data_IF_994440860125
#
_entry.id   IF_994440860125
#
_cell.length_a   1.000
_cell.length_b   1.000
_cell.length_c   1.000
_cell.angle_alpha   90.00
_cell.angle_beta   90.00
_cell.angle_gamma   90.00
#
_symmetry.space_group_name_H-M   'P 1'
#
loop_
_entity.id
_entity.type
_entity.pdbx_description
1 polymer ?
#
# COMPACT_ATOMS: atom_id res chain seq x y z
N UNK A 1 3.99 -9.94 -1.09
CA UNK A 1 4.40 -8.55 -0.84
C UNK A 1 2.75 -7.72 -0.03
N UNK A 2 1.50 -7.86 -0.82
CA UNK A 2 0.49 -8.13 0.43
C UNK A 2 0.14 -9.65 1.03
N UNK A 3 0.81 -10.38 0.29
CA UNK A 3 0.85 -12.03 1.19
C UNK A 3 1.76 -11.53 2.55
N UNK A 4 2.92 -10.58 2.76
CA UNK A 4 3.83 -10.56 3.37
C UNK A 4 2.90 -9.96 4.66
N UNK A 5 2.20 -8.77 4.45
CA UNK A 5 1.33 -8.17 5.50
C UNK A 5 0.18 -9.48 5.88
N UNK A 6 -0.15 -9.80 4.95
CA UNK A 6 -1.53 -10.57 5.35
C UNK A 6 -0.68 -11.91 6.31
N UNK A 7 0.82 -12.27 5.77
CA UNK A 7 1.19 -13.38 6.17
C UNK A 7 1.84 -13.18 7.76
N UNK A 8 2.62 -11.26 7.50
CA UNK A 8 2.82 -10.97 9.25
C UNK A 8 2.03 -10.93 10.06
N UNK A 9 0.96 -10.42 9.59
CA UNK A 9 -0.35 -10.33 10.57
C UNK A 9 -1.07 -11.87 10.84
N UNK A 10 -1.20 -12.72 9.83
CA UNK A 10 -1.45 -14.25 10.09
C UNK A 10 -0.92 -15.43 11.23
N UNK A 11 0.86 -15.09 10.80
CA UNK A 11 1.97 -15.56 11.60
C UNK A 11 2.02 -15.46 13.03
N UNK A 12 1.01 -13.69 13.19
CA UNK A 12 1.18 -13.17 14.69
C UNK A 12 0.00 -14.21 15.59
N UNK A 13 -1.27 -14.40 14.74
CA UNK A 13 -2.69 -14.94 15.28
C UNK A 13 -2.88 -16.49 15.14
N UNK A 14 -1.79 -16.91 14.42
CA UNK A 14 -1.62 -18.69 15.00
C UNK A 14 -0.52 -19.09 15.97
N UNK A 15 0.15 -18.25 16.49
CA UNK A 15 1.11 -18.59 17.22
C UNK A 15 0.26 -18.53 19.29
N UNK A 16 -0.62 -18.16 19.12
CA UNK A 16 -1.86 -18.29 20.11
C UNK A 16 -2.08 -19.50 20.75
N UNK A 17 -2.34 -21.22 20.01
CA UNK A 17 -2.78 -22.08 20.04
C UNK A 17 -1.85 -23.33 20.69
N UNK A 18 -0.88 -23.18 20.51
CA UNK A 18 0.48 -24.16 21.39
C UNK A 18 0.64 -23.93 22.62
N UNK A 19 -0.47 -24.26 23.60
CA UNK A 19 -0.60 -24.75 24.65
C UNK A 19 1.15 -25.73 24.79
N UNK A 20 2.00 -24.86 25.75
CA UNK A 20 2.72 -25.93 25.90
C UNK A 20 2.20 -26.87 27.06
N UNK A 21 2.15 -28.33 27.69
CA UNK A 21 1.91 -29.02 28.92
C UNK A 21 2.65 -28.51 29.86
N UNK A 22 2.56 -27.62 30.89
CA UNK A 22 3.32 -27.07 31.78
C UNK A 22 3.59 -28.11 33.59
N UNK A 23 4.14 -29.11 33.49
CA UNK A 23 4.60 -29.63 34.91
C UNK A 23 4.90 -28.97 36.67
N UNK A 24 4.16 -29.15 37.02
CA UNK A 24 4.18 -28.83 38.47
C UNK A 24 5.23 -28.81 38.76
N UNK A 25 5.67 -27.46 40.21
CA UNK A 25 6.91 -27.81 41.04
C UNK A 25 7.97 -26.42 40.72
N UNK A 26 7.98 -24.84 40.77
CA UNK A 26 8.28 -24.05 41.67
C UNK A 26 8.48 -23.20 41.71
N UNK A 27 8.04 -22.08 42.62
CA UNK A 27 7.93 -20.56 43.20
C UNK A 27 9.68 -19.98 42.32
N UNK A 28 8.87 -18.64 42.02
CA UNK A 28 9.92 -17.95 41.02
C UNK A 28 11.37 -17.23 41.94
N UNK A 29 11.95 -17.05 40.82
CA UNK A 29 13.35 -15.72 40.94
C UNK A 29 13.49 -15.05 40.36
N UNK A 30 12.78 -14.43 40.46
CA UNK A 30 13.19 -12.37 39.56
C UNK A 30 14.32 -12.34 39.13
N UNK A 31 14.80 -12.55 37.48
CA UNK A 31 15.68 -11.84 37.28
C UNK A 31 15.16 -11.48 36.05
N UNK A 32 15.01 -9.80 36.43
CA UNK A 32 14.84 -8.83 34.91
C UNK A 32 15.78 -9.24 33.86
N UNK A 33 15.53 -9.41 33.44
CA UNK A 33 16.59 -9.45 32.24
C UNK A 33 16.14 -8.46 30.46
N UNK A 34 16.60 -7.36 30.96
CA UNK A 34 16.38 -6.45 29.82
C UNK A 34 16.35 -6.75 28.40
N UNK A 35 15.73 -7.04 27.80
CA UNK A 35 15.86 -7.28 26.36
C UNK A 35 15.48 -6.30 25.12
N UNK A 36 15.62 -5.39 25.07
CA UNK A 36 15.45 -4.40 24.04
C UNK A 36 14.95 -5.08 22.62
N UNK A 37 13.69 -5.63 22.89
CA UNK A 37 13.12 -6.07 21.40
C UNK A 37 12.35 -5.29 20.83
N UNK A 38 12.59 -4.55 19.46
CA UNK A 38 11.62 -3.51 18.80
C UNK A 38 10.58 -4.61 18.43
N UNK A 39 9.45 -4.79 19.08
CA UNK A 39 8.43 -5.82 18.44
C UNK A 39 7.32 -5.41 19.37
N UNK A 40 6.58 -4.40 19.43
CA UNK A 40 5.52 -4.06 20.45
C UNK A 40 4.41 -5.33 20.49
N UNK A 41 4.71 -6.24 21.28
CA UNK A 41 3.68 -7.23 21.29
C UNK A 41 1.86 -6.58 21.91
N UNK A 42 1.28 -6.15 21.11
CA UNK A 42 0.04 -5.96 21.80
C UNK A 42 -0.56 -6.94 22.13
N UNK A 43 -0.20 -7.01 23.38
CA UNK A 43 -1.05 -7.46 24.69
C UNK A 43 -2.35 -7.08 24.95
N UNK A 44 -3.77 -7.33 24.44
CA UNK A 44 -4.87 -7.38 24.75
C UNK A 44 -5.26 -6.91 26.49
N UNK A 45 -5.53 -5.60 26.67
CA UNK A 45 -6.05 -5.14 28.17
C UNK A 45 -7.03 -6.13 27.80
N UNK A 46 -7.72 -6.91 28.55
CA UNK A 46 -9.34 -7.20 28.22
C UNK A 46 -10.04 -6.35 28.18
N UNK A 47 -9.94 -5.51 28.55
CA UNK A 47 -10.85 -4.77 29.30
C UNK A 47 -12.17 -3.57 28.22
N UNK A 48 -12.00 -3.00 26.82
CA UNK A 48 -12.49 -2.59 26.22
C UNK A 48 -12.79 -3.02 25.04
N UNK A 49 -13.42 -4.24 24.79
CA UNK A 49 -14.34 -4.71 23.63
C UNK A 49 -15.79 -3.48 23.29
N UNK A 50 -15.51 -3.11 22.43
CA UNK A 50 -16.84 -1.73 21.95
C UNK A 50 -17.88 -2.29 22.00
N UNK A 51 -19.05 -1.52 21.86
CA UNK A 51 -20.55 -2.49 21.03
C UNK A 51 -20.09 -3.22 20.09
N UNK A 52 -21.14 -4.38 20.04
CA UNK A 52 -21.29 -5.04 18.78
C UNK A 52 -21.17 -4.16 17.23
N UNK A 53 -22.44 -2.84 17.71
CA UNK A 53 -22.86 -2.04 16.05
C UNK A 53 -21.61 -1.35 15.96
N UNK A 54 -20.91 -1.07 16.99
CA UNK A 54 -19.79 0.19 16.77
C UNK A 54 -18.53 -0.49 16.63
N UNK A 55 -18.41 -1.98 16.99
CA UNK A 55 -17.25 -2.52 16.52
C UNK A 55 -17.37 -3.16 14.64
N UNK A 56 -18.91 -3.41 14.48
CA UNK A 56 -19.13 -4.07 13.03
C UNK A 56 -18.82 -2.74 11.97
N UNK A 57 -19.34 -1.51 12.76
CA UNK A 57 -19.31 -0.17 11.90
C UNK A 57 -18.10 0.07 11.49
N UNK A 58 -16.87 -0.16 12.41
CA UNK A 58 -15.02 0.10 12.76
C UNK A 58 -14.74 -0.56 11.68
N UNK A 59 -15.14 -2.10 11.73
CA UNK A 59 -14.24 -2.70 11.12
C UNK A 59 -15.43 -3.05 9.30
N UNK A 60 -16.13 -2.79 9.17
CA UNK A 60 -17.13 -2.59 7.65
C UNK A 60 -15.75 -1.16 7.02
N UNK A 61 -15.75 -0.08 8.26
CA UNK A 61 -15.11 1.41 7.16
C UNK A 61 -13.18 0.41 7.06
N UNK A 62 -12.73 -0.20 7.96
CA UNK A 62 -11.33 -0.84 7.63
C UNK A 62 -11.53 -1.78 6.41
N UNK A 63 -12.86 -2.64 6.14
CA UNK A 63 -12.53 -2.94 5.17
C UNK A 63 -12.58 -2.65 3.60
N UNK A 64 -13.01 -1.75 3.77
CA UNK A 64 -13.41 -0.10 2.47
C UNK A 64 -11.90 0.34 2.63
N UNK A 65 -11.07 0.90 3.49
CA UNK A 65 -9.85 1.23 3.47
C UNK A 65 -8.89 0.36 3.00
N UNK A 66 -9.23 -1.02 2.98
CA UNK A 66 -7.97 -2.00 2.53
C UNK A 66 -8.37 -2.71 1.01
N UNK A 67 -9.55 -2.36 0.33
CA UNK A 67 -10.09 -2.35 -0.87
C UNK A 67 -9.63 -3.67 -1.30
N UNK A 68 -10.12 -4.76 -0.43
CA UNK A 68 -10.02 -6.02 -0.51
C UNK A 68 -11.07 -7.07 -1.47
N UNK A 69 -10.70 -8.10 -2.30
CA UNK A 69 -12.06 -8.89 -3.30
C UNK A 69 -12.85 -9.27 -2.00
N UNK A 70 -13.79 -9.72 -3.10
CA UNK A 70 -15.33 -10.11 -2.14
C UNK A 70 -14.69 -11.56 -1.03
N UNK A 71 -13.76 -12.03 -2.10
CA UNK A 71 -13.60 -13.41 -1.04
C UNK A 71 -13.12 -13.42 0.42
N UNK A 72 -11.67 -12.21 0.41
CA UNK A 72 -10.96 -12.10 1.08
C UNK A 72 -11.46 -11.44 2.23
N UNK A 73 -12.34 -10.55 1.94
CA UNK A 73 -13.37 -9.46 2.70
C UNK A 73 -14.22 -10.31 3.82
N UNK A 74 -14.99 -11.44 3.03
CA UNK A 74 -15.48 -12.50 3.11
C UNK A 74 -14.72 -13.49 4.85
N UNK A 75 -13.62 -13.88 4.38
CA UNK A 75 -12.78 -14.40 5.38
C UNK A 75 -12.76 -13.42 6.57
N UNK A 76 -11.97 -12.02 5.99
CA UNK A 76 -12.20 -10.84 7.28
C UNK A 76 -13.07 -10.90 8.33
N UNK A 77 -14.18 -11.33 7.37
CA UNK A 77 -15.34 -10.22 8.41
C UNK A 77 -16.16 -12.00 9.51
N UNK A 78 -15.55 -12.94 8.96
CA UNK A 78 -15.64 -14.20 9.60
C UNK A 78 -14.78 -14.39 10.81
N UNK A 79 -13.87 -13.21 11.01
CA UNK A 79 -13.22 -13.40 12.33
C UNK A 79 -13.23 -13.06 13.59
N UNK A 80 -13.70 -13.44 14.86
CA UNK A 80 -13.44 -13.51 15.89
C UNK A 80 -13.86 -12.01 16.31
N UNK A 81 -14.53 -10.68 17.30
CA UNK A 81 -15.03 -10.03 17.48
C UNK A 81 -13.41 -9.16 18.11
N UNK A 82 -12.66 -9.82 18.80
CA UNK A 82 -11.26 -9.68 19.67
C UNK A 82 -10.08 -9.25 18.32
N UNK A 83 -10.68 -10.40 16.85
CA UNK A 83 -9.42 -10.18 16.19
C UNK A 83 -9.75 -9.16 15.76
N UNK A 84 -11.50 -8.54 15.05
CA UNK A 84 -11.66 -7.82 14.23
C UNK A 84 -11.04 -5.95 15.60
N UNK A 85 -11.11 -6.34 16.71
CA UNK A 85 -11.06 -5.17 17.14
C UNK A 85 -9.46 -5.07 17.13
N UNK A 86 -8.14 -6.22 17.57
CA UNK A 86 -7.19 -5.90 17.24
C UNK A 86 -6.69 -5.20 15.56
N UNK A 87 -7.79 -6.02 14.35
CA UNK A 87 -6.91 -5.46 13.30
C UNK A 87 -7.33 -3.75 13.57
N UNK A 88 -8.15 -3.57 13.99
CA UNK A 88 -8.92 -1.82 13.92
C UNK A 88 -7.92 -1.08 14.77
N UNK A 89 -7.66 -1.72 16.01
CA UNK A 89 -6.31 -1.07 16.66
C UNK A 89 -5.09 -0.91 15.91
N UNK A 90 -4.45 -1.26 15.53
CA UNK A 90 -3.09 -1.65 14.89
C UNK A 90 -3.01 -0.70 13.50
N UNK A 91 -4.69 -0.54 12.95
CA UNK A 91 -4.88 -0.04 11.92
C UNK A 91 -4.40 1.84 12.07
N UNK A 92 -5.35 1.94 13.64
CA UNK A 92 -5.06 3.17 13.54
C UNK A 92 -3.53 3.76 14.42
N UNK A 93 -3.09 2.69 15.00
CA UNK A 93 -1.66 2.86 15.46
C UNK A 93 -1.03 2.80 14.11
N UNK A 94 -1.47 2.66 12.83
CA UNK A 94 -0.68 2.74 12.03
C UNK A 94 -0.82 3.91 11.11
N UNK A 95 -2.32 4.37 11.61
CA UNK A 95 -2.45 5.84 10.88
C UNK A 95 -1.61 7.05 11.56
N UNK A 96 -1.44 6.64 13.10
CA UNK A 96 -1.08 7.70 13.75
C UNK A 96 0.26 8.20 13.78
N UNK A 97 0.75 6.95 13.72
CA UNK A 97 2.32 6.84 13.27
C UNK A 97 3.32 6.95 11.78
N UNK A 98 2.12 7.30 10.62
CA UNK A 98 2.42 7.74 9.66
C UNK A 98 3.21 9.17 9.76
N UNK A 99 4.14 9.33 9.82
CA UNK A 99 4.97 10.79 9.62
C UNK A 99 4.72 10.82 8.38
N UNK A 100 4.18 12.32 7.69
CA UNK A 100 3.49 12.81 6.50
C UNK A 100 4.86 13.03 5.57
N UNK A 101 5.42 12.51 5.68
CA UNK A 101 6.61 12.81 4.96
C UNK A 101 5.95 12.28 3.38
N UNK A 102 5.57 11.90 2.55
CA UNK A 102 4.80 12.34 1.76
C UNK A 102 3.71 12.64 1.33
N UNK A 103 3.28 13.91 1.57
CA UNK A 103 2.42 15.15 1.30
C UNK A 103 1.51 14.77 -0.14
N UNK A 104 0.27 14.13 -0.40
CA UNK A 104 0.07 14.53 -1.61
C UNK A 104 -0.51 15.32 -2.17
N UNK A 105 -0.57 16.60 -1.39
CA UNK A 105 -0.83 18.22 -2.59
C UNK A 105 0.31 18.42 -2.66
N UNK A 106 1.55 17.71 -2.05
CA UNK A 106 2.94 18.27 -2.70
C UNK A 106 3.14 17.41 -3.58
N UNK A 107 3.19 16.10 -3.63
CA UNK A 107 3.45 15.24 -4.61
C UNK A 107 2.44 15.52 -6.09
N UNK A 108 1.25 15.79 -6.11
CA UNK A 108 0.52 16.78 -7.05
C UNK A 108 0.80 17.51 -7.65
N UNK A 109 1.40 18.50 -7.24
CA UNK A 109 2.42 19.43 -7.55
C UNK A 109 3.27 19.34 -8.20
N UNK A 110 4.27 18.66 -7.65
CA UNK A 110 5.57 18.03 -8.26
C UNK A 110 4.99 17.35 -9.37
N UNK A 111 4.32 16.56 -9.72
CA UNK A 111 3.95 15.71 -11.19
C UNK A 111 3.39 16.86 -11.98
N UNK A 112 2.64 17.51 -11.67
CA UNK A 112 2.35 18.89 -12.63
C UNK A 112 3.01 20.07 -12.83
N UNK A 113 4.03 20.10 -12.02
CA UNK A 113 5.20 21.23 -12.34
C UNK A 113 6.36 20.04 -13.49
N UNK A 114 6.39 18.66 -13.62
CA UNK A 114 7.38 18.13 -14.10
C UNK A 114 6.83 18.07 -15.61
N UNK A 115 5.67 17.73 -15.49
CA UNK A 115 4.66 17.35 -17.01
C UNK A 115 4.82 19.26 -17.70
N UNK A 116 5.03 20.34 -16.78
CA UNK A 116 5.30 21.84 -17.33
C UNK A 116 6.28 21.91 -18.24
N UNK A 117 7.04 21.08 -17.05
CA UNK A 117 8.68 21.96 -17.21
C UNK A 117 9.25 20.17 -16.88
N UNK A 118 9.50 19.68 -18.19
CA UNK A 118 10.44 18.47 -17.99
C UNK A 118 12.09 18.40 -17.30
N UNK A 119 12.14 17.51 -15.97
CA UNK A 119 13.27 17.98 -15.33
C UNK A 119 14.35 17.99 -16.06
N UNK A 120 15.46 18.74 -15.49
CA UNK A 120 16.62 18.75 -16.40
C UNK A 120 17.77 17.27 -15.92
N UNK A 121 18.48 17.12 -16.49
CA UNK A 121 19.62 15.92 -16.36
C UNK A 121 20.10 15.85 -14.87
N UNK A 122 19.97 16.50 -13.82
CA UNK A 122 20.73 17.07 -13.00
C UNK A 122 19.60 16.67 -11.84
N UNK A 123 18.33 17.03 -12.05
CA UNK A 123 17.50 16.59 -11.56
C UNK A 123 16.92 15.27 -11.44
N UNK A 124 17.01 14.83 -12.82
CA UNK A 124 16.59 12.95 -12.85
C UNK A 124 16.53 12.44 -11.74
N UNK A 125 17.82 12.03 -11.16
CA UNK A 125 18.30 11.07 -9.71
C UNK A 125 16.96 11.26 -8.69
N UNK A 126 16.57 12.45 -8.37
CA UNK A 126 15.77 12.94 -7.45
C UNK A 126 14.60 12.58 -7.43
N UNK A 127 13.90 13.01 -8.82
CA UNK A 127 12.83 12.74 -9.38
C UNK A 127 12.08 11.24 -9.44
N UNK A 128 13.29 10.60 -9.80
CA UNK A 128 13.44 9.02 -9.81
C UNK A 128 12.79 8.89 -8.57
N UNK A 129 13.81 9.11 -7.43
CA UNK A 129 13.60 8.48 -5.83
C UNK A 129 12.32 8.76 -5.91
N UNK A 130 11.82 10.00 -5.69
CA UNK A 130 10.15 10.47 -5.67
C UNK A 130 9.29 9.56 -6.24
N UNK A 131 9.28 9.41 -7.44
CA UNK A 131 8.46 8.45 -8.22
C UNK A 131 8.11 7.00 -7.48
N UNK A 132 9.45 6.64 -7.22
CA UNK A 132 9.60 5.29 -6.75
C UNK A 132 9.13 5.09 -5.21
N UNK A 133 9.28 6.42 -4.62
CA UNK A 133 8.52 6.90 -3.21
C UNK A 133 7.33 6.77 -3.70
N UNK A 134 6.82 7.65 -4.22
CA UNK A 134 5.45 7.56 -4.94
C UNK A 134 4.54 6.34 -5.16
N UNK A 135 4.95 5.09 -5.93
CA UNK A 135 4.55 3.67 -6.37
C UNK A 135 4.41 3.06 -5.17
N UNK A 136 5.63 3.40 -3.78
CA UNK A 136 5.26 2.72 -2.52
C UNK A 136 4.32 3.17 -1.61
N UNK A 137 3.54 4.58 -1.93
CA UNK A 137 2.79 4.93 -1.10
C UNK A 137 1.31 4.68 -1.69
N UNK A 138 1.41 4.76 -3.36
CA UNK A 138 -0.04 4.36 -3.78
C UNK A 138 -0.26 2.99 -3.43
N UNK A 139 0.96 1.65 -3.33
CA UNK A 139 0.57 0.57 -2.98
C UNK A 139 0.23 -0.08 -1.63
N UNK A 140 0.93 1.37 -0.81
CA UNK A 140 0.94 0.86 1.35
C UNK A 140 0.07 1.89 1.59
N UNK A 141 -0.43 3.04 0.78
CA UNK A 141 -1.20 3.89 1.83
C UNK A 141 -2.86 3.69 1.72
N UNK A 142 -4.21 4.12 2.49
CA UNK A 142 -5.41 3.86 2.43
C UNK A 142 -5.82 4.01 0.90
N UNK A 143 -7.06 3.34 0.87
CA UNK A 143 -7.97 3.47 -0.45
C UNK A 143 -8.24 4.72 -0.43
N UNK A 144 -8.80 5.49 0.97
CA UNK A 144 -8.57 7.01 0.65
C UNK A 144 -7.81 7.74 -0.27
N UNK A 145 -6.59 7.84 0.04
CA UNK A 145 -5.64 8.36 -0.50
C UNK A 145 -5.39 8.12 -2.43
N UNK A 146 -5.18 6.90 -2.36
CA UNK A 146 -5.47 6.61 -3.74
C UNK A 146 -6.85 6.94 -4.31
N UNK A 147 -8.23 7.03 -3.61
CA UNK A 147 -9.26 7.77 -4.78
C UNK A 147 -8.57 9.38 -4.21
N UNK A 148 -8.35 10.08 -3.40
CA UNK A 148 -8.20 11.30 -3.55
C UNK A 148 -6.71 11.83 -4.48
N UNK A 149 -5.77 10.45 -4.94
CA UNK A 149 -5.05 11.33 -5.96
C UNK A 149 -5.55 10.73 -7.14
N UNK A 150 -6.48 10.28 -8.03
CA UNK A 150 -7.17 10.02 -8.77
C UNK A 150 -8.06 11.08 -9.37
N UNK A 151 -9.00 11.64 -8.32
CA UNK A 151 -9.46 12.88 -8.27
C UNK A 151 -9.11 14.07 -8.74
N UNK A 152 -7.91 14.42 -8.09
CA UNK A 152 -6.89 15.29 -8.44
C UNK A 152 -5.95 14.74 -9.61
N UNK A 153 -6.47 14.21 -10.91
CA UNK A 153 -6.14 13.95 -11.92
C UNK A 153 -4.43 13.25 -11.63
N UNK A 154 -4.30 12.76 -10.74
CA UNK A 154 -2.72 11.98 -10.47
C UNK A 154 -2.63 10.91 -12.00
N UNK A 155 -3.46 10.64 -11.85
CA UNK A 155 -3.25 9.31 -12.83
C UNK A 155 -3.02 9.95 -14.24
N UNK A 156 -3.48 10.88 -14.74
CA UNK A 156 -3.70 11.74 -16.08
C UNK A 156 -2.33 12.03 -15.89
N UNK A 157 -1.74 13.30 -15.02
CA UNK A 157 -0.54 13.14 -14.74
C UNK A 157 0.50 12.68 -15.16
N UNK A 158 0.51 11.20 -14.42
CA UNK A 158 1.72 9.87 -14.21
C UNK A 158 1.24 9.33 -16.21
N UNK A 159 -0.05 9.66 -16.70
CA UNK A 159 0.53 9.06 -18.28
C UNK A 159 1.21 10.06 -19.05
N UNK A 160 0.80 11.43 -18.65
CA UNK A 160 1.44 12.68 -19.78
C UNK A 160 2.79 12.52 -19.15
N UNK A 161 3.49 12.32 -17.98
CA UNK A 161 4.65 12.54 -17.70
C UNK A 161 5.73 10.59 -18.57
N UNK A 162 4.69 10.06 -18.28
CA UNK A 162 5.10 8.72 -19.51
C UNK A 162 5.47 9.23 -20.31
N UNK A 163 4.21 9.62 -21.54
CA UNK A 163 4.68 9.69 -22.16
C UNK A 163 5.35 11.21 -23.09
N UNK A 164 5.77 12.09 -22.42
CA UNK A 164 6.45 13.05 -22.39
C UNK A 164 8.27 12.29 -22.29
N UNK A 165 8.22 11.17 -20.90
CA UNK A 165 10.01 10.89 -20.45
C UNK A 165 10.11 9.75 -22.25
N UNK A 166 9.53 9.33 -22.76
CA UNK A 166 9.45 8.77 -24.05
C UNK A 166 9.55 9.23 -25.22
N UNK A 167 8.95 10.85 -25.15
CA UNK A 167 9.56 12.17 -26.12
C UNK A 167 10.80 12.58 -26.08
N UNK A 168 11.41 12.74 -24.84
CA UNK A 168 12.25 13.55 -24.15
C UNK A 168 13.53 12.21 -24.08
N UNK A 169 13.43 10.68 -24.44
CA UNK A 169 14.68 9.78 -24.56
C UNK A 169 14.68 9.71 -23.05
N UNK A 170 13.81 9.93 -22.05
CA UNK A 170 14.51 9.67 -20.70
C UNK A 170 14.20 8.60 -19.84
N UNK A 171 14.82 7.11 -20.60
CA UNK A 171 13.52 6.11 -20.39
C UNK A 171 14.61 5.93 -18.42
N UNK A 172 15.16 6.66 -18.04
CA UNK A 172 15.17 6.27 -16.42
C UNK A 172 13.90 6.36 -15.31
N UNK A 173 12.55 7.35 -16.20
CA UNK A 173 11.17 7.46 -15.88
C UNK A 173 10.00 6.57 -15.75
N UNK A 174 10.67 5.45 -17.12
CA UNK A 174 9.62 4.45 -17.83
C UNK A 174 9.46 3.22 -16.25
N UNK A 175 10.26 2.89 -15.59
CA UNK A 175 10.03 1.75 -14.68
C UNK A 175 9.83 2.45 -13.76
N UNK A 176 9.83 3.68 -12.73
CA UNK A 176 9.16 4.01 -11.49
C UNK A 176 7.30 4.53 -11.91
N UNK A 177 7.33 5.22 -12.86
CA UNK A 177 6.30 5.74 -13.64
C UNK A 177 5.31 3.87 -13.73
N UNK A 178 5.65 3.15 -14.19
CA UNK A 178 5.11 1.98 -14.74
C UNK A 178 4.68 1.14 -13.39
N UNK A 179 5.98 1.09 -12.49
CA UNK A 179 5.96 0.71 -10.78
C UNK A 179 4.44 1.72 -9.90
N UNK A 180 4.10 2.97 -10.40
CA UNK A 180 3.01 3.42 -9.89
C UNK A 180 1.44 2.55 -10.56
N UNK A 181 2.10 2.59 -12.09
CA UNK A 181 0.36 1.99 -12.79
C UNK A 181 -0.02 1.10 -12.21
N UNK A 182 1.18 0.05 -11.48
CA UNK A 182 1.13 -1.33 -11.11
C UNK A 182 0.35 -0.89 -9.67
N UNK A 183 0.92 -0.16 -8.98
CA UNK A 183 0.15 -0.10 -7.95
C UNK A 183 -1.13 -0.13 -8.03
N UNK A 184 -1.32 1.38 -9.13
CA UNK A 184 -2.98 1.72 -8.93
C UNK A 184 -3.99 0.69 -9.46
N UNK A 185 -3.32 -0.65 -10.60
CA UNK A 185 -4.10 -1.43 -10.90
C UNK A 185 -4.54 -2.56 -9.82
N UNK A 186 -3.62 -2.44 -8.85
CA UNK A 186 -3.89 -3.42 -7.65
C UNK A 186 -5.22 -2.80 -6.60
N UNK A 187 -5.12 -1.47 -6.93
CA UNK A 187 -6.85 -0.76 -6.27
C UNK A 187 -8.19 -0.99 -7.42
N UNK A 188 -9.19 -1.26 -6.72
CA UNK A 188 -10.34 -1.12 -7.79
C UNK A 188 -10.65 -0.22 -8.09
N UNK A 189 -10.54 1.17 -7.45
CA UNK A 189 -10.73 2.62 -7.75
C UNK A 189 -9.70 2.91 -9.21
N UNK A 190 -8.26 2.32 -8.99
CA UNK A 190 -7.21 2.59 -9.55
C UNK A 190 -7.17 1.84 -10.76
N UNK A 191 -7.95 0.81 -10.72
CA UNK A 191 -7.99 -0.14 -12.27
C UNK A 191 -9.01 0.34 -12.58
N UNK A 192 -10.44 0.35 -12.20
CA UNK A 192 -11.34 1.16 -12.76
C UNK A 192 -10.74 2.39 -13.77
N UNK A 193 -10.31 3.43 -12.81
CA UNK A 193 -9.65 4.80 -13.78
C UNK A 193 -8.63 4.86 -14.79
N UNK A 194 -8.15 3.44 -14.51
CA UNK A 194 -6.87 3.57 -15.56
C UNK A 194 -7.69 2.50 -16.89
N UNK A 195 -8.56 1.32 -16.78
CA UNK A 195 -9.35 0.87 -17.61
C UNK A 195 -10.02 1.52 -18.51
N UNK A 196 -10.55 2.33 -18.00
CA UNK A 196 -12.24 3.19 -18.43
C UNK A 196 -10.95 4.19 -19.47
N UNK A 197 -9.76 4.38 -19.57
CA UNK A 197 -9.26 5.37 -20.47
C UNK A 197 -8.19 4.88 -21.50
N UNK A 198 -8.64 5.01 -22.94
CA UNK A 198 -8.22 4.35 -23.58
C UNK A 198 -6.63 4.51 -23.84
N UNK A 199 -6.66 5.88 -24.09
CA UNK A 199 -5.28 6.88 -23.74
C UNK A 199 -4.12 6.77 -23.13
N UNK A 200 -4.84 5.91 -21.95
CA UNK A 200 -3.86 6.01 -20.61
C UNK A 200 -3.21 4.69 -20.89
N UNK A 201 -4.07 3.50 -21.01
CA UNK A 201 -3.65 2.46 -21.69
C UNK A 201 -2.80 2.11 -22.74
N UNK A 202 -3.50 3.82 -24.27
CA UNK A 202 -2.33 3.11 -25.17
C UNK A 202 -1.10 4.02 -24.35
N UNK A 203 -0.62 4.58 -23.63
CA UNK A 203 0.54 5.12 -23.15
C UNK A 203 1.32 4.35 -22.92
N UNK A 204 0.44 3.56 -21.53
CA UNK A 204 1.10 2.03 -21.27
C UNK A 204 2.09 1.88 -22.09
N UNK A 205 0.88 0.92 -23.00
CA UNK A 205 1.72 0.30 -23.94
C UNK A 205 2.90 0.53 -25.07
N UNK A 206 2.77 1.74 -25.57
CA UNK A 206 4.12 3.01 -25.87
C UNK A 206 4.86 2.97 -25.07
N UNK A 207 5.05 2.67 -23.68
CA UNK A 207 6.16 2.14 -22.90
C UNK A 207 7.16 1.47 -23.48
N UNK A 208 6.66 0.14 -24.28
CA UNK A 208 7.69 -1.18 -24.75
C UNK A 208 9.18 -0.51 -25.60
N UNK A 209 8.67 0.55 -25.94
CA UNK A 209 9.68 1.12 -26.97
C UNK A 209 10.92 1.97 -26.01
N UNK A 210 11.22 1.74 -24.81
CA UNK A 210 12.12 2.15 -23.56
C UNK A 210 12.92 1.31 -23.77
N UNK A 211 14.62 1.73 -23.89
CA UNK A 211 15.82 0.71 -23.67
C UNK A 211 15.77 -0.06 -23.17
N UNK A 212 15.03 0.23 -21.42
CA UNK A 212 14.94 0.13 -20.21
C UNK A 212 14.79 -1.88 -20.25
N UNK A 213 15.16 -2.63 -20.45
CA UNK A 213 14.54 -3.74 -20.25
C UNK A 213 13.88 -4.70 -19.17
N UNK A 214 13.78 -3.94 -18.29
CA UNK A 214 12.95 -3.96 -16.87
C UNK A 214 11.92 -3.43 -17.34
N UNK A 215 11.72 -2.40 -18.02
CA UNK A 215 9.60 -2.22 -18.90
C UNK A 215 9.16 -2.93 -19.35
N UNK A 216 9.69 -4.31 -20.00
CA UNK A 216 8.73 -5.33 -20.52
C UNK A 216 8.01 -6.12 -19.55
N UNK A 217 8.90 -6.59 -18.91
CA UNK A 217 8.37 -7.87 -17.88
C UNK A 217 7.40 -6.89 -16.76
N UNK A 218 7.83 -5.81 -16.91
CA UNK A 218 6.81 -4.71 -15.73
C UNK A 218 4.91 -5.22 -16.54
N UNK A 219 5.67 -4.75 -17.44
CA UNK A 219 4.13 -4.61 -18.34
C UNK A 219 3.35 -5.61 -18.86
N UNK A 220 4.25 -6.75 -19.07
CA UNK A 220 3.38 -8.26 -19.44
C UNK A 220 2.79 -8.87 -17.92
N UNK A 221 2.90 -7.81 -16.65
CA UNK A 221 2.84 -7.97 -15.40
C UNK A 221 1.37 -7.24 -15.32
N UNK A 222 1.27 -6.36 -15.92
CA UNK A 222 -0.05 -4.85 -16.16
C UNK A 222 -1.04 -5.97 -17.10
N UNK A 223 -0.54 -6.60 -17.86
CA UNK A 223 -1.60 -7.14 -18.99
C UNK A 223 -2.25 -8.42 -18.39
N UNK A 224 -2.12 -8.83 -16.71
CA UNK A 224 -2.45 -9.91 -16.67
C UNK A 224 -3.57 -9.34 -15.63
N UNK A 225 -4.33 -7.90 -15.52
CA UNK A 225 -5.17 -7.59 -14.63
C UNK A 225 -6.32 -7.52 -15.24
N UNK A 226 -6.35 -8.07 -16.06
CA UNK A 226 -8.26 -8.22 -17.07
C UNK A 226 -8.56 -9.59 -16.59
#
# INVERSE_FOLDING_TARGET
MLDDLIDRAWNCFTKADKNPKIPPDKEPSLILKKHQNIHGVMTLDPGVLPDRQQLDSEFQDLLEELDLGPTKAKELTNQSPEKKWLMIMEQKSRKQNQNSGFSLDFTLRQLSEWCKHFPDKYSIPLVVQQLEALAVALRTESFSYVQAFIDRDGVTLLSDLLDMSRKCTADSFGLPILTCFKALLNSSAGRNCVLEKPRILLTIVASLDFHNPRCQPCLIKLSNYE
#
